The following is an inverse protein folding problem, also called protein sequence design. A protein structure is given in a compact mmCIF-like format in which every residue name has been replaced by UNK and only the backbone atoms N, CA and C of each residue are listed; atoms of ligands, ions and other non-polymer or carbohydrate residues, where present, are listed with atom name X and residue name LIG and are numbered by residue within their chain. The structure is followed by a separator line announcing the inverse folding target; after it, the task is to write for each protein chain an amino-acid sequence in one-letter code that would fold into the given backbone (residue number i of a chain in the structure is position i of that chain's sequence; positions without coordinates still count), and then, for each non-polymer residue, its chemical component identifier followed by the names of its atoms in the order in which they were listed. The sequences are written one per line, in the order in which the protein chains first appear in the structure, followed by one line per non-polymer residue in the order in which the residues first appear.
data_IF_957916072649
#
_entry.id   IF_957916072649
#
_cell.length_a   1.000
_cell.length_b   1.000
_cell.length_c   1.000
_cell.angle_alpha   90.00
_cell.angle_beta   90.00
_cell.angle_gamma   90.00
#
_symmetry.space_group_name_H-M   'P 1'
#
loop_
_entity.id
_entity.type
_entity.pdbx_description
1 polymer ?
#
# COMPACT_ATOMS: atom_id res chain seq x y z
N UNK A 1 4.00 58.10 59.34
CA UNK A 1 4.45 56.59 59.24
C UNK A 1 4.08 56.24 58.46
N UNK A 2 5.03 55.54 57.02
CA UNK A 2 5.05 54.55 56.53
C UNK A 2 5.11 53.42 56.90
N UNK A 3 4.37 52.68 56.77
CA UNK A 3 4.08 50.97 57.43
C UNK A 3 5.72 50.14 56.36
N UNK A 4 6.47 50.04 57.38
CA UNK A 4 7.84 49.15 56.89
C UNK A 4 7.49 47.73 56.40
N UNK A 5 6.29 47.27 56.47
CA UNK A 5 6.03 45.84 55.97
C UNK A 5 5.38 45.82 54.95
N UNK A 6 4.62 46.80 54.51
CA UNK A 6 4.93 46.78 52.95
C UNK A 6 5.47 47.28 51.85
N UNK A 7 7.10 47.31 52.03
CA UNK A 7 7.55 47.48 51.47
C UNK A 7 8.89 45.66 51.09
N UNK A 8 8.59 45.60 52.52
CA UNK A 8 9.21 43.80 52.28
C UNK A 8 7.66 43.22 51.54
N UNK A 9 6.83 42.96 51.74
CA UNK A 9 5.88 42.39 50.79
C UNK A 9 6.11 42.49 49.51
N UNK A 10 6.62 43.75 49.13
CA UNK A 10 6.47 43.86 47.61
C UNK A 10 7.89 43.06 47.30
N UNK A 11 8.96 43.21 47.57
CA UNK A 11 10.18 42.78 47.22
C UNK A 11 9.89 41.13 47.33
N UNK A 12 9.17 40.70 48.49
CA UNK A 12 9.11 39.20 48.19
C UNK A 12 8.54 38.76 47.16
N UNK A 13 7.37 39.62 46.78
CA UNK A 13 6.25 39.18 45.35
C UNK A 13 7.22 39.39 43.95
N UNK A 14 8.28 40.35 43.93
CA UNK A 14 9.56 40.56 42.89
C UNK A 14 9.99 39.40 42.92
N UNK A 15 10.97 39.21 43.86
CA UNK A 15 11.34 37.72 44.27
C UNK A 15 10.69 36.56 43.70
N UNK A 16 9.30 36.31 43.78
CA UNK A 16 8.60 35.61 43.50
C UNK A 16 8.53 35.52 41.49
N UNK A 17 8.36 36.60 41.29
CA UNK A 17 7.93 36.76 39.71
C UNK A 17 9.49 36.88 39.23
N UNK A 18 10.56 37.00 39.90
CA UNK A 18 11.86 36.84 39.17
C UNK A 18 12.13 35.31 39.50
N UNK A 19 11.35 34.37 40.29
CA UNK A 19 11.25 32.82 40.52
C UNK A 19 11.08 32.39 39.08
N UNK A 20 9.90 32.86 38.68
CA UNK A 20 8.82 32.89 37.37
C UNK A 20 9.58 32.52 36.28
N UNK A 21 10.50 33.86 36.23
CA UNK A 21 11.26 34.71 35.03
C UNK A 21 12.10 33.59 34.45
N UNK A 22 12.96 33.03 35.93
CA UNK A 22 14.37 32.02 35.85
C UNK A 22 14.08 30.30 35.68
N UNK A 23 12.76 30.32 36.06
CA UNK A 23 11.31 29.04 35.18
C UNK A 23 11.49 29.09 33.53
N UNK A 24 11.19 30.63 32.84
CA UNK A 24 10.62 30.77 31.90
C UNK A 24 11.88 30.32 31.39
N UNK A 25 13.27 30.85 31.81
CA UNK A 25 14.34 30.35 30.81
C UNK A 25 14.77 29.00 30.48
N UNK A 26 13.83 28.33 31.23
CA UNK A 26 14.08 26.98 31.29
C UNK A 26 12.80 26.02 30.48
N UNK A 27 11.75 26.78 30.20
CA UNK A 27 10.75 27.01 28.82
C UNK A 27 11.00 26.91 27.92
N UNK A 28 11.21 28.24 27.94
CA UNK A 28 11.70 28.35 26.45
C UNK A 28 12.96 27.81 25.51
N UNK A 29 14.02 27.12 26.03
CA UNK A 29 14.24 26.22 25.13
C UNK A 29 13.61 25.01 24.69
N UNK A 30 12.79 24.72 25.86
CA UNK A 30 11.75 23.26 25.56
C UNK A 30 10.82 23.46 24.32
N UNK A 31 9.88 24.97 24.60
CA UNK A 31 9.25 24.87 23.77
C UNK A 31 10.01 25.29 22.43
N UNK A 32 11.08 25.36 22.16
CA UNK A 32 12.24 26.00 20.87
C UNK A 32 12.04 24.45 20.47
N UNK A 33 12.92 23.27 21.33
CA UNK A 33 13.25 21.99 20.48
C UNK A 33 11.46 21.59 20.61
N UNK A 34 10.54 21.50 20.57
CA UNK A 34 9.85 21.35 20.52
C UNK A 34 8.72 21.60 19.12
N UNK A 35 8.85 23.42 19.11
CA UNK A 35 8.54 23.98 18.04
C UNK A 35 9.48 22.96 16.32
N UNK A 36 10.84 23.06 17.00
CA UNK A 36 12.12 22.07 15.70
C UNK A 36 11.46 20.56 15.68
N UNK A 37 10.68 20.20 16.89
CA UNK A 37 10.40 18.63 16.40
C UNK A 37 9.09 18.87 15.69
N UNK A 38 8.37 19.57 15.58
CA UNK A 38 7.06 19.85 14.98
C UNK A 38 7.37 20.57 13.39
N UNK A 39 8.20 21.09 13.43
CA UNK A 39 8.59 21.50 12.15
C UNK A 39 9.18 20.31 11.12
N UNK A 40 9.82 19.41 11.90
CA UNK A 40 10.02 18.22 11.22
C UNK A 40 9.41 17.40 10.90
N UNK A 41 8.20 17.20 11.86
CA UNK A 41 6.83 16.23 11.62
C UNK A 41 5.81 16.53 10.92
N UNK A 42 5.69 17.88 10.50
CA UNK A 42 4.76 18.29 9.70
C UNK A 42 4.74 17.66 8.53
N UNK A 43 6.37 18.32 7.63
CA UNK A 43 6.63 18.01 6.37
C UNK A 43 6.11 16.05 6.10
N UNK A 44 6.63 15.82 6.96
CA UNK A 44 6.52 13.81 7.28
C UNK A 44 4.82 13.87 7.46
N UNK A 45 4.20 13.95 7.74
CA UNK A 45 2.86 14.16 7.74
C UNK A 45 1.95 14.73 6.48
N UNK A 46 2.72 15.47 5.94
CA UNK A 46 2.02 15.62 3.99
C UNK A 46 2.32 15.14 2.94
N UNK A 47 3.70 14.59 3.31
CA UNK A 47 4.32 12.90 2.45
C UNK A 47 3.65 11.95 2.64
N UNK A 48 3.16 11.39 3.95
CA UNK A 48 2.52 10.79 4.25
C UNK A 48 0.87 10.35 3.92
N UNK A 49 0.35 11.79 3.89
CA UNK A 49 -1.03 12.06 3.47
C UNK A 49 -1.19 11.91 1.99
N UNK A 50 -0.37 12.47 1.29
CA UNK A 50 -0.27 12.49 -0.35
C UNK A 50 -0.05 10.75 -0.77
N UNK A 51 1.61 10.11 0.09
CA UNK A 51 1.15 8.33 0.04
C UNK A 51 -0.24 7.52 0.45
N UNK A 52 -0.73 8.07 1.42
CA UNK A 52 -2.32 7.09 1.26
C UNK A 52 -3.08 7.33 0.19
N UNK A 53 -3.37 8.91 -0.07
CA UNK A 53 -4.12 9.14 -1.09
C UNK A 53 -3.92 8.23 -2.37
N UNK A 54 -2.56 8.16 -2.35
CA UNK A 54 -2.35 7.33 -4.13
C UNK A 54 -2.70 6.57 -3.57
N UNK A 55 -2.26 5.38 -2.26
CA UNK A 55 -2.51 3.94 -2.07
C UNK A 55 -3.78 3.71 -2.45
N UNK A 56 -4.84 4.91 -2.05
CA UNK A 56 -6.30 4.45 -1.78
C UNK A 56 -6.82 3.97 -3.21
N UNK A 57 -6.30 4.22 -4.40
CA UNK A 57 -6.18 4.57 -5.78
C UNK A 57 -5.42 3.66 -6.39
N UNK A 58 -4.31 3.12 -5.73
CA UNK A 58 -3.44 2.17 -6.48
C UNK A 58 -3.72 0.98 -5.79
N UNK A 59 -4.02 0.95 -4.55
CA UNK A 59 -4.40 -0.34 -3.93
C UNK A 59 -5.05 -1.60 -4.58
N UNK A 60 -6.71 -0.80 -4.53
CA UNK A 60 -7.65 -1.54 -5.18
C UNK A 60 -7.61 -1.70 -6.77
N UNK A 61 -7.17 -1.00 -7.38
CA UNK A 61 -7.09 -1.62 -8.76
C UNK A 61 -5.72 -2.11 -8.94
N UNK A 62 -4.98 -1.92 -8.14
CA UNK A 62 -3.71 -3.75 -8.26
C UNK A 62 -4.73 -4.68 -7.95
N UNK A 63 -5.54 -5.10 -6.64
CA UNK A 63 -6.33 -5.89 -6.61
C UNK A 63 -7.79 -6.50 -7.42
N UNK A 64 -7.91 -5.60 -8.07
CA UNK A 64 -8.99 -5.69 -8.88
C UNK A 64 -8.06 -6.16 -10.55
N UNK A 65 -6.50 -5.66 -10.93
CA UNK A 65 -5.88 -6.06 -11.60
C UNK A 65 -5.41 -8.07 -11.61
N UNK A 66 -4.94 -8.55 -10.10
CA UNK A 66 -4.66 -9.59 -10.09
C UNK A 66 -5.95 -10.48 -9.94
N UNK A 67 -7.33 -9.96 -9.82
CA UNK A 67 -8.45 -10.48 -9.69
C UNK A 67 -8.98 -11.47 -11.13
N UNK A 68 -8.55 -10.06 -12.13
CA UNK A 68 -8.92 -9.97 -13.71
C UNK A 68 -7.68 -11.16 -14.07
N UNK A 69 -6.83 -11.15 -13.90
CA UNK A 69 -5.68 -12.23 -14.67
C UNK A 69 -5.69 -13.61 -13.87
N UNK A 70 -6.02 -13.95 -12.52
CA UNK A 70 -6.92 -15.21 -12.07
C UNK A 70 -7.68 -15.83 -12.43
N UNK A 71 -8.76 -14.80 -13.12
CA UNK A 71 -9.88 -15.56 -13.78
C UNK A 71 -9.60 -15.90 -14.95
N UNK A 72 -8.63 -15.15 -15.80
CA UNK A 72 -8.22 -14.83 -16.91
C UNK A 72 -7.85 -16.26 -16.96
N UNK A 73 -6.45 -16.76 -15.92
CA UNK A 73 -5.51 -17.88 -16.25
C UNK A 73 -6.70 -18.79 -15.74
N UNK A 74 -7.74 -18.51 -15.18
CA UNK A 74 -8.64 -19.78 -14.75
C UNK A 74 -9.51 -20.20 -16.02
N UNK A 75 -9.97 -19.26 -16.67
CA UNK A 75 -10.91 -19.48 -18.05
C UNK A 75 -9.73 -20.28 -18.80
N UNK A 76 -8.39 -19.94 -18.96
CA UNK A 76 -7.56 -20.66 -20.10
C UNK A 76 -7.39 -22.02 -19.51
N UNK A 77 -7.06 -22.32 -18.18
CA UNK A 77 -6.73 -23.77 -17.40
C UNK A 77 -8.14 -24.72 -17.87
N UNK A 78 -9.06 -24.14 -18.03
CA UNK A 78 -10.23 -24.68 -18.13
C UNK A 78 -10.29 -24.94 -19.61
N UNK A 79 -10.16 -24.25 -20.26
CA UNK A 79 -9.93 -24.33 -22.39
C UNK A 79 -8.54 -25.34 -22.26
N UNK A 80 -7.90 -25.15 -21.46
CA UNK A 80 -6.58 -26.25 -21.96
C UNK A 80 -6.74 -27.71 -21.19
N UNK A 81 -7.59 -27.83 -19.80
CA UNK A 81 -8.31 -28.69 -19.50
C UNK A 81 -9.34 -30.18 -20.76
N UNK A 82 -10.25 -28.98 -21.26
CA UNK A 82 -11.26 -29.04 -22.16
C UNK A 82 -10.25 -29.99 -23.11
N UNK A 83 -8.93 -29.47 -23.84
CA UNK A 83 -8.64 -29.83 -24.69
C UNK A 83 -7.79 -31.02 -24.55
N UNK A 84 -7.15 -31.11 -23.19
CA UNK A 84 -6.79 -32.43 -22.88
C UNK A 84 -7.16 -33.51 -22.97
N UNK A 85 -8.86 -33.36 -22.18
CA UNK A 85 -9.85 -34.22 -22.15
C UNK A 85 -10.02 -34.77 -23.95
N UNK A 86 -10.50 -34.24 -24.82
CA UNK A 86 -10.58 -34.69 -25.67
C UNK A 86 -9.28 -35.43 -26.66
N UNK A 87 -8.03 -34.74 -26.29
CA UNK A 87 -6.71 -35.43 -26.72
C UNK A 87 -7.37 -36.92 -26.45
N UNK A 88 -7.17 -37.09 -24.80
CA UNK A 88 -7.48 -38.08 -24.41
C UNK A 88 -8.95 -39.08 -24.85
N UNK A 89 -9.91 -38.72 -25.00
CA UNK A 89 -10.74 -39.82 -25.87
C UNK A 89 -10.31 -40.14 -26.60
N UNK A 90 -9.62 -39.21 -27.68
CA UNK A 90 -9.33 -39.68 -29.71
C UNK A 90 -8.34 -40.69 -29.03
N UNK A 91 -7.38 -40.28 -28.35
CA UNK A 91 -5.93 -41.06 -27.96
C UNK A 91 -6.97 -42.95 -27.67
N UNK A 92 -7.64 -43.13 -26.87
CA UNK A 92 -8.53 -43.85 -26.75
C UNK A 92 -8.83 -45.06 -27.68
N UNK A 93 -9.43 -43.73 -28.59
CA UNK A 93 -9.93 -44.62 -29.84
C UNK A 93 -9.26 -44.81 -31.44
N UNK A 94 -8.25 -44.55 -31.36
CA UNK A 94 -6.57 -44.69 -32.14
C UNK A 94 -5.86 -46.25 -31.74
N UNK A 95 -6.26 -45.95 -30.14
CA UNK A 95 -5.15 -47.43 -28.77
C UNK A 95 -6.09 -48.93 -29.50
N UNK A 96 -7.36 -48.52 -29.81
CA UNK A 96 -8.41 -49.70 -29.83
C UNK A 96 -7.98 -50.13 -31.15
N UNK A 97 -7.52 -50.15 -32.32
CA UNK A 97 -7.11 -50.61 -33.67
C UNK A 97 -5.82 -50.22 -33.88
N UNK A 98 -4.78 -50.05 -33.02
CA UNK A 98 -3.14 -50.08 -32.89
C UNK A 98 -2.68 -51.41 -32.39
N UNK A 99 -1.86 -51.95 -32.73
CA UNK A 99 -1.14 -53.07 -32.32
C UNK A 99 0.39 -52.82 -32.10
N UNK A 100 1.10 -53.48 -31.40
CA UNK A 100 2.35 -53.23 -31.16
C UNK A 100 3.11 -52.12 -30.51
N UNK A 101 4.39 -52.06 -31.29
CA UNK A 101 4.71 -50.49 -30.13
C UNK A 101 4.06 -49.09 -30.73
N UNK A 102 3.12 -49.30 -31.68
CA UNK A 102 1.84 -47.97 -31.71
C UNK A 102 1.01 -47.58 -30.69
N UNK A 103 0.93 -48.88 -29.87
CA UNK A 103 -0.35 -49.21 -29.03
C UNK A 103 0.56 -48.40 -27.84
N UNK A 104 1.79 -48.68 -27.45
CA UNK A 104 2.85 -48.50 -26.40
C UNK A 104 2.88 -46.59 -25.86
N UNK A 105 3.02 -45.99 -27.69
CA UNK A 105 3.26 -44.95 -27.79
C UNK A 105 2.02 -44.07 -27.68
N UNK A 106 0.71 -44.69 -27.87
CA UNK A 106 -0.69 -44.12 -27.38
C UNK A 106 -1.24 -44.44 -25.88
N UNK A 107 -0.85 -45.48 -25.55
CA UNK A 107 -0.99 -45.26 -23.76
C UNK A 107 -0.08 -44.50 -23.07
N UNK A 108 1.18 -44.42 -23.90
CA UNK A 108 2.35 -42.82 -22.92
C UNK A 108 1.78 -41.70 -23.04
N UNK A 109 1.56 -41.68 -24.21
CA UNK A 109 0.48 -39.78 -24.36
C UNK A 109 -0.45 -39.67 -23.51
N UNK A 110 -1.30 -41.01 -23.32
CA UNK A 110 -2.48 -40.96 -22.08
C UNK A 110 -2.11 -40.96 -20.73
N UNK A 111 -0.83 -41.32 -20.50
CA UNK A 111 -0.10 -41.08 -19.32
C UNK A 111 0.18 -39.66 -18.95
N UNK A 112 1.31 -39.33 -20.18
CA UNK A 112 1.03 -37.63 -20.08
C UNK A 112 0.29 -36.73 -20.11
N UNK A 113 -0.69 -37.05 -20.28
CA UNK A 113 -2.15 -36.14 -20.41
C UNK A 113 -2.41 -35.98 -18.95
N UNK A 114 -2.53 -37.48 -18.21
CA UNK A 114 -2.87 -37.64 -17.01
C UNK A 114 -1.88 -36.62 -16.05
N UNK A 115 -0.74 -36.75 -16.23
CA UNK A 115 0.32 -35.85 -15.57
C UNK A 115 0.23 -34.50 -16.15
N UNK A 116 -0.13 -34.17 -16.85
CA UNK A 116 -0.40 -32.45 -17.48
C UNK A 116 -1.95 -32.16 -16.31
N UNK A 117 -2.65 -32.91 -16.36
CA UNK A 117 -4.00 -32.49 -16.00
C UNK A 117 -4.06 -32.56 -14.35
N UNK A 118 -3.10 -33.34 -13.71
CA UNK A 118 -2.67 -33.82 -12.00
C UNK A 118 -1.87 -32.18 -12.10
N UNK A 119 -0.91 -31.74 -12.83
CA UNK A 119 -0.05 -30.73 -12.53
C UNK A 119 -0.99 -29.31 -12.88
N UNK A 120 -1.73 -29.19 -13.78
CA UNK A 120 -2.56 -28.20 -13.56
C UNK A 120 -3.70 -27.77 -12.62
N UNK A 121 -3.46 -28.54 -11.60
CA UNK A 121 -4.75 -28.95 -10.41
C UNK A 121 -3.95 -27.48 -9.74
N UNK A 122 -2.40 -27.45 -9.82
CA UNK A 122 -1.75 -25.91 -8.82
C UNK A 122 -1.97 -24.73 -9.42
N UNK A 123 -3.24 -24.49 -10.31
CA UNK A 123 -4.07 -23.05 -10.35
C UNK A 123 -4.59 -22.92 -9.41
N UNK A 124 -5.60 -24.50 -8.34
CA UNK A 124 -6.93 -23.92 -7.55
C UNK A 124 -5.67 -23.49 -6.23
N UNK A 125 -4.25 -23.68 -6.16
CA UNK A 125 -3.59 -23.40 -4.77
C UNK A 125 -3.19 -21.65 -5.01
N UNK A 126 -3.05 -21.45 -6.55
CA UNK A 126 -2.91 -20.28 -7.04
C UNK A 126 -3.43 -19.16 -6.70
N UNK A 127 -4.99 -19.59 -7.13
CA UNK A 127 -5.92 -18.92 -6.94
C UNK A 127 -5.95 -17.96 -5.55
N UNK A 128 -6.46 -18.99 -4.53
CA UNK A 128 -6.46 -19.35 -3.01
C UNK A 128 -5.25 -18.45 -2.58
N UNK A 129 -4.14 -18.60 -3.20
CA UNK A 129 -2.89 -17.78 -2.69
C UNK A 129 -2.94 -16.22 -2.84
N UNK A 130 -3.89 -16.21 -4.31
CA UNK A 130 -3.80 -14.67 -5.12
C UNK A 130 -5.07 -14.01 -4.14
N UNK A 131 -5.88 -14.77 -3.87
CA UNK A 131 -7.00 -14.02 -2.93
C UNK A 131 -6.86 -14.08 -1.36
N UNK A 132 -5.56 -14.60 -0.95
CA UNK A 132 -5.52 -14.00 0.06
C UNK A 132 -4.51 -12.94 0.41
N UNK A 133 -3.18 -12.72 -1.12
CA UNK A 133 -2.83 -11.81 -0.93
C UNK A 133 -3.63 -10.44 -1.00
N UNK A 134 -4.49 -10.29 -1.61
CA UNK A 134 -6.09 -9.58 -1.91
C UNK A 134 -6.62 -9.18 -0.53
N UNK A 135 -7.14 -10.15 -0.13
CA UNK A 135 -7.57 -9.72 1.54
C UNK A 135 -6.21 -9.13 2.67
N UNK A 136 -4.88 -9.48 2.12
CA UNK A 136 -3.67 -9.16 3.30
C UNK A 136 -3.53 -7.12 2.68
N UNK A 137 -3.51 -7.17 1.31
CA UNK A 137 -3.32 -5.62 0.96
C UNK A 137 -4.90 -5.23 0.85
N UNK A 138 -5.99 -5.41 1.28
CA UNK A 138 -6.85 -4.94 1.93
C UNK A 138 -6.94 -3.98 3.58
N UNK A 139 -6.51 -5.43 3.90
CA UNK A 139 -6.31 -5.43 5.54
C UNK A 139 -5.38 -3.78 5.67
N UNK A 140 -4.15 -3.96 5.00
CA UNK A 140 -3.25 -3.21 5.17
C UNK A 140 -3.40 -1.61 5.05
N UNK A 141 -4.16 -1.78 3.30
CA UNK A 141 -4.60 -0.53 2.98
C UNK A 141 -5.68 0.77 4.26
N UNK A 142 -6.49 -0.36 4.97
CA UNK A 142 -7.70 0.03 6.02
C UNK A 142 -6.66 0.01 6.85
N UNK A 143 -5.51 -0.32 7.87
CA UNK A 143 -5.25 0.42 8.84
C UNK A 143 -4.35 1.27 8.43
N UNK A 144 -3.94 1.65 7.12
CA UNK A 144 -3.00 2.97 6.56
C UNK A 144 -4.30 4.02 6.93
N UNK A 145 -5.63 3.79 6.32
CA UNK A 145 -6.44 4.77 6.66
C UNK A 145 -6.98 5.02 8.07
N UNK A 146 -7.01 4.47 9.09
CA UNK A 146 -6.64 4.37 10.16
C UNK A 146 -5.92 5.19 11.06
N UNK A 147 -4.63 4.54 10.56
CA UNK A 147 -3.52 4.99 11.42
C UNK A 147 -3.56 6.69 10.59
N UNK A 148 -3.67 6.92 10.01
CA UNK A 148 -3.81 8.37 9.08
C UNK A 148 -4.91 9.36 9.50
N UNK A 149 -6.17 9.21 9.73
CA UNK A 149 -7.21 9.88 10.20
C UNK A 149 -6.69 10.27 11.76
N UNK A 150 -6.48 9.30 12.22
CA UNK A 150 -5.93 9.06 14.14
C UNK A 150 -4.77 10.39 14.19
N UNK A 151 -4.03 10.65 13.33
CA UNK A 151 -2.98 11.72 12.99
C UNK A 151 -3.22 13.26 12.44
N UNK A 152 -4.34 13.09 11.85
CA UNK A 152 -4.74 13.79 11.11
C UNK A 152 -6.10 14.56 12.75
N UNK A 153 -6.39 13.95 13.45
CA UNK A 153 -7.15 14.61 14.59
C UNK A 153 -6.00 15.23 15.70
N UNK A 154 -4.78 14.35 15.81
CA UNK A 154 -4.03 15.41 16.27
C UNK A 154 -3.43 16.40 16.21
N UNK A 155 -3.56 16.59 14.44
CA UNK A 155 -2.89 17.89 13.75
C UNK A 155 -4.26 18.96 13.92
N UNK A 156 -4.99 18.38 14.58
CA UNK A 156 -6.06 19.51 14.07
C UNK A 156 -7.10 19.95 15.28
N UNK A 157 -6.85 18.94 16.66
CA UNK A 157 -7.26 19.18 18.16
C UNK A 157 -6.28 20.16 18.87
N UNK A 158 -5.03 21.17 18.16
CA UNK A 158 -4.18 21.74 18.82
C UNK A 158 -4.36 23.04 18.39
N UNK A 159 -4.45 23.87 19.13
CA UNK A 159 -4.60 26.05 19.11
C UNK A 159 -3.14 26.05 18.36
N UNK A 160 -1.66 25.29 18.58
CA UNK A 160 -0.76 25.29 18.60
C UNK A 160 -0.49 24.33 17.06
N UNK A 161 -0.79 23.54 16.94
CA UNK A 161 -1.14 22.91 15.24
C UNK A 161 -1.55 23.83 14.50
N UNK A 162 -2.86 24.70 14.68
CA UNK A 162 -3.20 25.39 13.60
C UNK A 162 -2.32 26.75 13.34
N UNK A 163 -2.10 27.00 14.29
CA UNK A 163 -1.11 28.51 13.96
C UNK A 163 0.35 28.22 13.94
N UNK A 164 1.13 27.00 14.10
CA UNK A 164 2.34 26.55 13.11
C UNK A 164 2.15 26.06 11.66
N UNK A 165 0.80 25.85 11.43
CA UNK A 165 0.45 25.88 10.12
C UNK A 165 0.34 26.87 9.01
N UNK A 166 -0.54 27.82 9.77
CA UNK A 166 -0.67 29.21 9.38
C UNK A 166 1.20 29.82 9.20
N UNK A 167 1.61 29.79 9.64
CA UNK A 167 3.30 29.76 9.58
C UNK A 167 4.01 28.95 8.74
N UNK A 168 3.73 28.05 8.41
CA UNK A 168 4.26 27.31 7.49
C UNK A 168 3.80 27.48 6.43
N UNK A 169 2.31 27.24 5.84
CA UNK A 169 1.71 27.78 4.34
C UNK A 169 2.35 28.71 3.36
N UNK A 170 2.72 29.88 5.32
CA UNK A 170 3.03 30.73 4.50
C UNK A 170 4.59 31.15 4.11
N UNK A 171 5.46 30.20 4.64
CA UNK A 171 6.77 30.40 4.65
C UNK A 171 8.06 29.32 4.01
N UNK A 172 7.64 28.01 3.94
CA UNK A 172 8.48 27.34 3.04
C UNK A 172 7.87 25.79 2.82
N UNK A 173 7.82 25.82 1.55
CA UNK A 173 7.47 23.78 1.10
C UNK A 173 6.57 23.81 0.65
N UNK A 174 6.52 24.33 -1.22
CA UNK A 174 5.64 23.65 -2.37
C UNK A 174 6.83 22.72 -2.78
N UNK A 175 7.93 22.64 -2.92
CA UNK A 175 8.85 22.01 -3.63
C UNK A 175 9.15 20.76 -2.97
N UNK A 176 9.27 20.20 -1.21
CA UNK A 176 9.31 19.24 -1.02
C UNK A 176 8.47 17.99 -0.84
N UNK A 177 7.43 18.61 -0.92
CA UNK A 177 5.84 17.40 -1.51
C UNK A 177 5.97 17.14 -2.53
N UNK A 178 6.77 17.98 -3.76
CA UNK A 178 6.49 17.21 -4.99
C UNK A 178 7.70 16.28 -5.30
N UNK A 179 8.59 16.62 -4.47
CA UNK A 179 9.33 15.35 -5.00
C UNK A 179 9.29 13.94 -4.64
N UNK A 180 8.67 13.95 -3.30
CA UNK A 180 8.31 12.80 -2.91
C UNK A 180 7.38 11.79 -3.51
N UNK A 181 6.47 12.48 -4.29
CA UNK A 181 5.79 12.20 -4.85
C UNK A 181 6.02 11.60 -5.95
N UNK A 182 7.08 12.25 -7.19
CA UNK A 182 7.45 11.79 -8.10
C UNK A 182 8.27 10.40 -7.91
N UNK A 183 8.61 10.62 -6.92
CA UNK A 183 9.54 8.92 -6.49
C UNK A 183 8.43 7.64 -6.75
N UNK A 184 7.48 8.15 -5.89
CA UNK A 184 6.32 6.58 -5.74
C UNK A 184 6.03 6.46 -7.18
N UNK A 185 5.31 7.54 -8.04
CA UNK A 185 5.16 7.29 -9.19
C UNK A 185 6.17 7.11 -10.49
N UNK A 186 7.24 7.39 -10.24
CA UNK A 186 8.21 6.59 -11.39
C UNK A 186 8.82 5.06 -10.76
N UNK A 187 8.22 4.31 -9.35
CA UNK A 187 8.44 3.34 -8.87
C UNK A 187 7.40 2.13 -9.39
N UNK A 188 5.86 3.05 -9.41
CA UNK A 188 4.34 2.31 -10.05
C UNK A 188 4.10 2.70 -11.65
N UNK A 189 5.23 3.65 -12.21
CA UNK A 189 5.13 4.15 -13.42
C UNK A 189 4.88 2.45 -14.64
N UNK A 190 3.43 2.06 -14.87
CA UNK A 190 3.25 1.11 -15.29
C UNK A 190 4.28 0.59 -16.38
N UNK A 191 4.93 -0.08 -16.10
CA UNK A 191 6.13 -1.44 -17.40
C UNK A 191 5.38 -2.35 -17.77
N UNK A 192 3.97 -2.46 -17.97
CA UNK A 192 3.19 -3.23 -18.48
C UNK A 192 2.22 -2.31 -19.34
N UNK A 193 2.59 -2.40 -21.04
CA UNK A 193 1.68 -1.42 -21.77
C UNK A 193 0.50 -1.79 -21.93
N UNK A 194 -0.03 -0.46 -21.80
CA UNK A 194 -1.38 -0.17 -21.84
C UNK A 194 -2.46 -0.67 -22.85
N UNK A 195 -1.86 -1.42 -23.71
CA UNK A 195 -3.09 -2.49 -24.17
C UNK A 195 -2.91 -3.38 -23.68
N UNK A 196 -4.48 -3.76 -22.92
CA UNK A 196 -4.93 -5.18 -22.56
C UNK A 196 -5.13 -5.62 -24.25
N UNK A 197 -3.89 -6.84 -24.51
CA UNK A 197 -3.75 -7.25 -25.97
C UNK A 197 -4.86 -8.16 -25.49
N UNK A 198 -6.11 -8.14 -26.69
CA UNK A 198 -7.65 -8.83 -26.94
C UNK A 198 -6.84 -9.97 -27.31
N UNK A 199 -7.79 -11.37 -27.27
CA UNK A 199 -8.24 -12.56 -27.38
C UNK A 199 -7.39 -12.37 -29.02
N UNK A 200 -8.02 -11.23 -29.54
CA UNK A 200 -8.30 -10.98 -30.79
C UNK A 200 -6.88 -10.66 -31.69
N UNK A 201 -5.97 -10.04 -30.74
CA UNK A 201 -4.62 -9.37 -30.90
C UNK A 201 -3.71 -10.74 -30.91
N UNK A 202 -3.74 -11.71 -30.19
CA UNK A 202 -3.13 -12.77 -29.58
C UNK A 202 -3.40 -14.02 -31.02
N UNK A 203 -4.76 -13.93 -31.43
CA UNK A 203 -4.85 -14.83 -32.44
C UNK A 203 -4.32 -14.33 -33.98
N UNK A 204 -4.10 -13.19 -33.81
CA UNK A 204 -3.67 -12.68 -35.16
C UNK A 204 -1.91 -12.54 -35.56
N UNK A 205 -1.24 -13.51 -34.29
CA UNK A 205 0.08 -13.72 -34.55
C UNK A 205 0.46 -15.27 -35.19
#
# INVERSE_FOLDING_TARGET
MTNPGNVDTIFDKIEEIRGFFKFGDKIIPFLGDMFRFLRDVMPLMNTVNASLEDSKHKIPTASERITSANQTSEMATHDILDKLDCISLKMSVLSVGAAGDKKEAFDQIQDDVMDIISALQFQDITSQKLDHANRILSAIQEKFVQLFAALEQVKTNTTIGNKVMDEFNNGILQEEVKHGNVELDDRTVDIIRHEEISQDDIDKL
#
